data_IF_023783463401
#
_entry.id   IF_023783463401
#
_cell.length_a   1.000
_cell.length_b   1.000
_cell.length_c   1.000
_cell.angle_alpha   90.00
_cell.angle_beta   90.00
_cell.angle_gamma   90.00
#
_symmetry.space_group_name_H-M   'P 1'
#
loop_
_entity.id
_entity.type
_entity.pdbx_description
1 polymer ?
#
# COMPACT_ATOMS: atom_id res chain seq x y z
N UNK A 1 12.12 -26.46 -3.56
CA UNK A 1 11.64 -25.10 -3.53
C UNK A 1 10.93 -24.55 -4.67
N UNK A 2 9.47 -25.11 -5.00
CA UNK A 2 8.37 -24.69 -5.91
C UNK A 2 9.07 -23.08 -6.53
N UNK A 3 9.58 -23.02 -7.75
CA UNK A 3 9.76 -21.90 -8.42
C UNK A 3 8.48 -20.98 -8.59
N UNK A 4 8.78 -20.09 -7.88
CA UNK A 4 8.22 -18.52 -7.96
C UNK A 4 7.24 -18.54 -9.65
N UNK A 5 5.85 -18.70 -9.63
CA UNK A 5 5.94 -18.17 -11.08
C UNK A 5 5.16 -16.41 -10.86
N UNK A 6 5.52 -15.93 -11.96
CA UNK A 6 4.86 -14.33 -11.97
C UNK A 6 3.34 -14.60 -12.11
N UNK A 7 2.72 -14.84 -11.36
CA UNK A 7 1.13 -14.11 -12.19
C UNK A 7 0.75 -13.49 -12.37
N UNK A 8 -0.44 -13.09 -13.00
CA UNK A 8 -1.39 -11.69 -13.21
C UNK A 8 -2.01 -11.61 -11.93
N UNK A 9 -2.53 -10.47 -11.70
CA UNK A 9 -3.12 -10.39 -10.43
C UNK A 9 -3.87 -8.66 -10.74
N UNK A 10 -4.21 -8.47 -9.61
CA UNK A 10 -4.53 -6.95 -9.88
C UNK A 10 -4.73 -6.44 -8.53
N UNK A 11 -4.58 -4.78 -8.14
CA UNK A 11 -4.66 -3.95 -7.25
C UNK A 11 -5.03 -2.96 -7.26
N UNK A 12 -5.38 -1.56 -6.47
CA UNK A 12 -5.30 -0.61 -6.26
C UNK A 12 -3.89 0.43 -6.78
N UNK A 13 -3.11 -0.11 -6.56
CA UNK A 13 -1.33 0.42 -6.55
C UNK A 13 -0.77 0.03 -7.76
N UNK A 14 -1.21 -1.18 -8.35
CA UNK A 14 -0.99 -1.91 -9.59
C UNK A 14 -1.91 -1.46 -10.46
N UNK A 15 -3.45 -0.86 -10.47
CA UNK A 15 -3.99 -0.37 -11.60
C UNK A 15 -3.03 1.19 -11.62
N UNK A 16 -2.98 1.98 -10.96
CA UNK A 16 -2.57 3.03 -10.66
C UNK A 16 -1.01 3.21 -11.49
N UNK A 17 -0.54 2.75 -11.48
CA UNK A 17 1.11 2.23 -11.82
C UNK A 17 1.03 2.27 -13.23
N UNK A 18 0.23 1.54 -13.53
CA UNK A 18 -0.15 0.84 -15.13
C UNK A 18 -0.86 2.74 -15.50
N UNK A 19 -1.94 2.90 -15.28
CA UNK A 19 -2.33 4.31 -15.32
C UNK A 19 -1.36 5.17 -15.76
N UNK A 20 -0.28 5.45 -14.44
CA UNK A 20 0.81 6.79 -14.05
C UNK A 20 1.80 6.40 -15.14
N UNK A 21 2.36 5.16 -15.85
CA UNK A 21 3.25 4.56 -16.79
C UNK A 21 3.32 3.60 -17.47
N UNK A 22 2.87 2.56 -18.51
CA UNK A 22 3.60 1.41 -19.01
C UNK A 22 4.35 0.95 -18.64
N UNK A 23 5.60 2.06 -18.75
CA UNK A 23 6.91 1.26 -18.48
C UNK A 23 7.35 1.14 -17.60
N UNK A 24 6.37 2.10 -16.94
CA UNK A 24 6.81 1.90 -15.20
C UNK A 24 5.95 0.69 -14.70
N UNK A 25 5.08 0.23 -15.00
CA UNK A 25 4.53 -0.93 -14.44
C UNK A 25 5.30 -2.12 -15.09
N UNK A 26 5.79 -2.03 -16.50
CA UNK A 26 6.60 -3.22 -17.21
C UNK A 26 7.76 -3.35 -16.11
N UNK A 27 8.75 -2.32 -15.93
CA UNK A 27 9.75 -2.70 -15.05
C UNK A 27 9.55 -3.04 -13.42
N UNK A 28 8.41 -2.47 -12.97
CA UNK A 28 7.96 -2.57 -11.29
C UNK A 28 7.51 -4.49 -11.28
N UNK A 29 6.75 -5.02 -12.09
CA UNK A 29 6.35 -6.24 -12.53
C UNK A 29 6.59 -7.73 -12.98
N UNK A 30 7.35 -7.08 -14.00
CA UNK A 30 8.33 -8.10 -14.96
C UNK A 30 9.47 -7.77 -15.00
N UNK A 31 10.16 -6.57 -15.51
CA UNK A 31 11.33 -6.59 -15.51
C UNK A 31 12.10 -6.88 -14.30
N UNK A 32 11.62 -6.36 -13.42
CA UNK A 32 11.95 -6.83 -11.60
C UNK A 32 11.90 -7.97 -11.60
N UNK A 33 11.34 -8.97 -12.13
CA UNK A 33 11.17 -10.23 -11.65
C UNK A 33 12.19 -11.13 -11.67
N UNK A 34 12.57 -11.66 -10.65
CA UNK A 34 13.42 -12.81 -10.53
C UNK A 34 14.72 -11.92 -9.92
N UNK A 35 14.58 -10.68 -9.48
CA UNK A 35 15.81 -9.88 -9.79
C UNK A 35 16.25 -10.17 -8.15
N UNK A 36 15.73 -11.07 -7.32
CA UNK A 36 15.96 -11.25 -5.99
C UNK A 36 17.07 -12.43 -5.77
N UNK A 37 17.21 -13.15 -7.17
CA UNK A 37 17.76 -14.32 -7.16
C UNK A 37 19.50 -13.77 -7.24
N UNK A 38 20.26 -15.19 -6.54
CA UNK A 38 21.70 -15.11 -7.02
C UNK A 38 22.13 -14.79 -8.00
N UNK A 39 21.83 -15.51 -8.92
CA UNK A 39 22.01 -15.23 -10.20
C UNK A 39 21.34 -14.22 -11.04
N UNK A 40 20.67 -13.46 -10.95
CA UNK A 40 19.89 -12.51 -11.39
C UNK A 40 20.94 -11.78 -12.49
N UNK A 41 20.41 -11.50 -13.48
CA UNK A 41 20.98 -10.39 -14.74
C UNK A 41 21.11 -8.92 -14.12
N UNK A 42 21.89 -8.35 -14.62
CA UNK A 42 22.30 -6.96 -13.58
C UNK A 42 21.12 -6.02 -13.42
N UNK A 43 20.56 -6.40 -14.67
CA UNK A 43 19.58 -5.19 -14.90
C UNK A 43 17.94 -5.62 -14.16
N UNK A 44 18.01 -6.56 -13.86
CA UNK A 44 16.61 -7.23 -12.95
C UNK A 44 16.85 -7.08 -12.18
N UNK A 45 17.76 -7.28 -11.24
CA UNK A 45 18.50 -6.44 -9.68
C UNK A 45 17.96 -4.87 -9.51
N UNK A 46 18.99 -4.43 -10.60
CA UNK A 46 19.04 -3.11 -10.27
C UNK A 46 17.41 -2.71 -10.34
N UNK A 47 16.70 -3.63 -11.32
CA UNK A 47 15.12 -2.89 -11.07
C UNK A 47 14.23 -3.34 -9.97
N UNK A 48 14.99 -4.59 -9.37
CA UNK A 48 14.09 -4.93 -8.06
C UNK A 48 14.64 -4.32 -7.13
N UNK A 49 16.15 -4.22 -6.91
CA UNK A 49 16.16 -3.08 -6.15
C UNK A 49 15.39 -1.81 -6.23
N UNK A 50 15.51 -0.89 -7.04
CA UNK A 50 14.77 0.28 -7.77
C UNK A 50 13.57 0.11 -7.31
N UNK A 51 12.46 -0.38 -7.48
CA UNK A 51 11.09 -0.61 -7.06
C UNK A 51 11.11 -0.59 -5.43
N UNK A 52 11.85 -0.93 -4.60
CA UNK A 52 11.72 -0.72 -3.17
C UNK A 52 11.82 0.09 -2.55
N UNK A 53 12.01 1.52 -3.91
CA UNK A 53 12.29 2.70 -3.17
C UNK A 53 10.86 3.34 -2.90
N UNK A 54 11.19 4.15 -1.82
CA UNK A 54 9.84 5.12 -1.18
C UNK A 54 10.15 6.29 -1.05
N UNK A 55 9.47 7.01 -1.65
CA UNK A 55 9.61 8.82 -1.33
C UNK A 55 9.40 8.63 0.22
N UNK A 56 9.72 10.00 1.03
CA UNK A 56 9.88 10.22 2.29
C UNK A 56 8.30 10.31 2.80
N UNK A 57 7.63 10.44 1.94
CA UNK A 57 6.23 10.75 2.20
C UNK A 57 5.38 9.13 2.37
N UNK A 58 5.80 8.51 1.43
CA UNK A 58 5.31 6.93 1.47
C UNK A 58 5.80 6.07 2.40
N UNK A 59 6.92 6.06 2.96
CA UNK A 59 7.71 5.97 3.83
C UNK A 59 7.29 6.55 5.58
N UNK A 60 6.68 7.92 5.58
CA UNK A 60 6.13 8.35 6.81
C UNK A 60 5.12 7.31 6.82
N UNK A 61 3.61 7.50 6.02
CA UNK A 61 2.96 6.70 5.95
C UNK A 61 3.08 5.16 6.25
N UNK A 62 3.72 4.42 5.67
CA UNK A 62 4.28 2.67 6.12
C UNK A 62 4.54 2.93 7.45
N UNK A 63 5.37 3.53 7.56
CA UNK A 63 5.97 3.69 9.65
C UNK A 63 5.34 4.30 10.17
N UNK A 64 3.88 4.81 9.99
CA UNK A 64 2.58 5.34 10.66
C UNK A 64 2.00 3.95 10.78
N UNK A 65 1.43 3.08 9.70
CA UNK A 65 0.69 1.71 9.32
C UNK A 65 0.96 0.78 10.47
N UNK A 66 2.52 0.23 10.31
CA UNK A 66 3.02 -0.26 11.20
C UNK A 66 3.18 -0.13 12.89
N UNK A 67 3.21 1.23 12.90
CA UNK A 67 2.72 1.52 14.52
C UNK A 67 1.83 1.33 14.72
N UNK A 68 0.59 1.38 14.19
CA UNK A 68 -0.95 1.39 14.25
C UNK A 68 -0.96 -0.33 14.33
N UNK A 69 -0.55 -1.01 13.52
CA UNK A 69 -0.51 -2.50 13.58
C UNK A 69 0.56 -2.69 14.77
N UNK A 70 1.62 -2.78 14.93
CA UNK A 70 1.91 -3.03 16.96
C UNK A 70 1.02 -2.63 18.08
N UNK A 71 0.11 -1.67 17.83
CA UNK A 71 -0.56 -1.48 18.82
C UNK A 71 -1.96 -1.98 19.07
N UNK A 72 -2.49 -2.76 17.63
CA UNK A 72 -3.61 -3.62 17.50
C UNK A 72 -3.23 -5.04 17.47
N UNK A 73 -1.84 -5.54 17.04
CA UNK A 73 -1.59 -6.81 17.57
C UNK A 73 -1.53 -7.04 18.75
N UNK A 74 -0.90 -5.77 19.84
CA UNK A 74 -0.53 -6.13 21.06
C UNK A 74 -2.27 -6.12 21.83
N UNK A 75 -2.92 -5.62 21.14
CA UNK A 75 -4.36 -5.26 21.90
C UNK A 75 -4.48 -6.56 21.92
N UNK A 76 -4.94 -7.38 20.86
CA UNK A 76 -5.67 -8.32 20.47
C UNK A 76 -4.71 -9.79 21.22
N UNK A 77 -3.58 -9.61 21.60
CA UNK A 77 -2.58 -10.47 22.64
C UNK A 77 -3.12 -10.16 23.86
N UNK A 78 -3.56 -8.86 24.19
CA UNK A 78 -4.17 -8.47 25.59
C UNK A 78 -3.48 -7.48 26.33
N UNK A 79 -2.47 -6.97 25.61
CA UNK A 79 -1.59 -6.27 26.00
C UNK A 79 -1.67 -4.69 25.38
N UNK A 80 -1.72 -3.87 26.79
CA UNK A 80 -1.63 -2.61 25.86
C UNK A 80 -0.12 -1.75 26.01
N UNK A 81 -0.06 -1.53 24.50
CA UNK A 81 1.33 -0.54 24.50
C UNK A 81 1.25 1.00 24.76
N UNK A 82 1.97 1.50 25.64
CA UNK A 82 1.45 2.88 25.94
C UNK A 82 2.20 4.09 24.76
N UNK A 83 1.42 5.74 24.45
CA UNK A 83 1.68 6.15 23.42
C UNK A 83 3.03 6.64 23.56
N UNK A 84 3.63 7.13 24.80
CA UNK A 84 4.77 7.16 24.71
C UNK A 84 5.98 6.52 24.09
N UNK A 85 5.80 5.01 24.32
CA UNK A 85 6.44 3.64 23.87
C UNK A 85 6.79 3.78 22.15
N UNK A 86 5.36 3.76 22.08
CA UNK A 86 5.01 3.77 20.86
C UNK A 86 6.03 4.77 19.86
N UNK A 87 5.89 6.10 20.05
CA UNK A 87 5.91 7.52 19.54
C UNK A 87 8.01 7.09 20.01
N UNK A 88 8.52 6.71 21.00
CA UNK A 88 9.84 7.14 21.01
C UNK A 88 10.54 5.66 19.94
N UNK A 89 9.15 4.52 19.75
CA UNK A 89 9.89 3.45 19.26
C UNK A 89 10.25 3.85 17.88
N UNK A 90 9.01 4.16 17.32
CA UNK A 90 8.89 4.30 15.86
C UNK A 90 9.60 5.76 15.94
N UNK A 91 10.03 6.61 16.54
CA UNK A 91 11.17 7.78 15.95
C UNK A 91 12.70 6.93 16.09
N UNK A 92 12.51 5.69 16.96
CA UNK A 92 14.50 5.32 17.17
C UNK A 92 14.37 4.21 15.32
N UNK A 93 13.16 3.87 15.00
CA UNK A 93 13.12 3.19 14.03
C UNK A 93 13.28 4.13 12.79
N UNK A 94 12.45 5.34 12.45
CA UNK A 94 12.76 5.84 11.19
C UNK A 94 14.18 6.69 11.72
N UNK A 95 14.92 6.83 12.42
CA UNK A 95 16.35 7.06 12.49
C UNK A 95 17.05 5.96 11.73
N UNK A 96 16.92 4.70 12.30
CA UNK A 96 17.47 3.71 12.23
C UNK A 96 17.48 3.58 10.44
N UNK A 97 16.31 3.23 10.16
CA UNK A 97 16.13 3.08 8.66
C UNK A 97 16.51 4.64 7.55
N UNK A 98 16.47 5.79 8.14
CA UNK A 98 16.89 6.66 7.29
C UNK A 98 18.64 6.46 7.16
N UNK A 99 18.85 6.06 7.89
CA UNK A 99 20.17 6.21 8.16
C UNK A 99 20.92 4.75 6.99
N UNK A 100 20.50 3.70 7.54
CA UNK A 100 20.46 3.04 6.42
C UNK A 100 20.26 2.89 4.70
N UNK A 101 19.03 3.81 4.05
CA UNK A 101 19.17 4.71 3.58
C UNK A 101 20.05 5.38 2.84
N UNK A 102 20.21 6.40 3.78
CA UNK A 102 21.30 7.28 3.23
C UNK A 102 22.80 6.89 2.82
N UNK A 103 22.86 5.66 3.45
CA UNK A 103 24.15 4.64 3.23
C UNK A 103 23.47 3.73 2.24
N UNK A 104 23.09 3.73 1.07
CA UNK A 104 22.17 2.94 0.38
C UNK A 104 22.54 1.67 0.55
N UNK A 105 22.49 1.12 1.96
CA UNK A 105 22.09 -0.12 2.16
C UNK A 105 21.36 -1.10 1.61
N UNK A 106 20.10 -0.59 0.93
CA UNK A 106 19.36 -1.17 0.06
C UNK A 106 19.82 -2.06 -1.17
N UNK A 107 21.11 -1.39 -1.71
CA UNK A 107 21.79 -1.85 -2.84
C UNK A 107 22.36 -3.40 -2.56
N UNK A 108 22.42 -4.07 -1.11
CA UNK A 108 22.88 -4.97 -0.31
C UNK A 108 21.96 -5.76 -0.06
N UNK A 109 20.92 -4.92 0.61
CA UNK A 109 19.89 -5.56 1.31
C UNK A 109 18.76 -4.84 1.11
N UNK A 110 18.02 -5.38 -0.72
CA UNK A 110 16.84 -4.85 -1.07
C UNK A 110 15.51 -4.71 0.23
N UNK A 111 15.62 -5.19 0.07
CA UNK A 111 14.32 -5.43 1.47
C UNK A 111 14.30 -4.73 2.52
N UNK A 112 15.60 -4.18 2.60
CA UNK A 112 15.43 -2.84 3.70
C UNK A 112 14.79 -1.73 3.67
N UNK A 113 14.25 -1.94 2.06
CA UNK A 113 14.02 -0.47 1.72
C UNK A 113 14.60 1.41 1.53
N UNK A 114 14.79 1.93 0.59
CA UNK A 114 15.25 3.07 0.52
C UNK A 114 14.62 4.01 -0.31
N UNK A 115 15.02 5.40 0.68
CA UNK A 115 14.32 6.53 0.11
C UNK A 115 14.86 7.04 -1.22
N UNK A 116 13.85 7.16 -1.99
CA UNK A 116 13.93 8.12 -3.01
C UNK A 116 14.70 9.16 -3.38
N UNK A 117 14.54 10.14 -2.30
CA UNK A 117 15.56 11.37 -2.44
C UNK A 117 17.29 10.78 -1.99
N UNK A 118 17.45 9.63 -1.19
CA UNK A 118 18.78 9.46 -0.93
C UNK A 118 19.43 8.82 -2.19
N UNK A 119 18.51 8.04 -2.83
CA UNK A 119 19.22 7.42 -4.24
C UNK A 119 19.73 8.43 -5.51
N UNK A 120 18.17 9.36 -5.48
CA UNK A 120 18.53 10.25 -6.45
C UNK A 120 19.15 11.52 -6.19
N UNK A 121 19.80 11.62 -4.52
CA UNK A 121 20.64 12.53 -4.14
C UNK A 121 19.77 14.26 -4.31
N UNK A 122 18.37 13.90 -3.93
CA UNK A 122 17.29 15.08 -3.88
C UNK A 122 17.41 15.77 -2.66
N UNK A 123 17.64 17.01 -3.08
CA UNK A 123 18.24 17.74 -1.85
C UNK A 123 16.67 18.08 -0.79
N UNK A 124 16.90 17.85 0.55
CA UNK A 124 15.87 17.62 1.22
C UNK A 124 16.80 18.61 2.97
N UNK A 125 15.64 19.53 2.66
CA UNK A 125 16.23 20.57 4.24
C UNK A 125 16.06 19.93 5.21
N UNK A 126 17.07 20.26 6.67
CA UNK A 126 17.08 19.45 7.68
C UNK A 126 15.46 19.65 8.56
N UNK A 127 14.71 20.82 7.85
CA UNK A 127 13.30 20.71 8.48
C UNK A 127 12.55 20.49 7.77
N UNK A 128 12.21 20.00 6.59
CA UNK A 128 11.64 19.22 5.89
C UNK A 128 11.92 17.37 6.69
N UNK A 129 12.72 17.16 6.96
CA UNK A 129 12.83 15.93 7.66
C UNK A 129 11.97 15.68 9.22
N UNK A 130 12.08 17.53 9.78
CA UNK A 130 11.87 17.50 11.16
C UNK A 130 10.05 17.09 10.72
N UNK A 131 9.96 17.96 10.19
CA UNK A 131 8.36 18.45 9.94
C UNK A 131 8.03 17.07 9.61
N UNK A 132 8.71 16.15 8.85
CA UNK A 132 8.07 14.80 8.72
C UNK A 132 7.90 13.78 9.75
N UNK A 133 8.87 13.58 10.83
CA UNK A 133 8.90 12.76 11.72
C UNK A 133 7.41 13.57 12.76
N UNK A 134 7.57 14.93 12.86
CA UNK A 134 6.46 15.46 13.79
C UNK A 134 5.07 14.85 13.42
N UNK A 135 4.73 15.11 12.05
CA UNK A 135 3.72 14.57 11.13
C UNK A 135 3.73 13.03 11.09
N UNK A 136 4.46 11.62 11.20
CA UNK A 136 4.20 10.84 11.95
C UNK A 136 3.44 11.02 13.43
N UNK A 137 4.57 11.54 14.45
CA UNK A 137 4.35 11.26 15.82
C UNK A 137 2.84 12.09 16.47
N UNK A 138 2.72 13.21 15.51
CA UNK A 138 0.78 13.24 15.06
C UNK A 138 -0.07 12.39 14.95
N UNK A 139 0.31 11.69 13.82
CA UNK A 139 -0.26 10.48 13.11
C UNK A 139 -0.62 9.94 14.24
N UNK A 140 0.19 9.25 15.23
CA UNK A 140 0.16 8.22 16.14
C UNK A 140 -0.71 8.67 17.31
N UNK A 141 -0.21 10.28 17.95
CA UNK A 141 -1.03 10.67 19.08
C UNK A 141 -2.36 10.94 18.79
N UNK A 142 -2.44 11.15 17.47
CA UNK A 142 -4.30 11.02 17.07
C UNK A 142 -4.62 9.97 16.93
N UNK A 143 -4.10 9.04 16.66
CA UNK A 143 -4.45 7.52 16.79
C UNK A 143 -4.76 7.20 18.16
N UNK A 144 -4.82 7.36 19.18
CA UNK A 144 -4.20 6.99 20.11
C UNK A 144 -5.36 8.14 20.69
N UNK A 145 -6.16 9.28 20.51
CA UNK A 145 -7.17 9.93 20.77
C UNK A 145 -8.51 9.51 19.95
N UNK A 146 -8.39 8.55 19.09
CA UNK A 146 -10.00 8.45 18.60
C UNK A 146 -10.94 7.61 19.16
N UNK A 147 -11.78 8.22 19.14
CA UNK A 147 -12.87 7.14 19.98
C UNK A 147 -12.98 6.22 19.43
N UNK A 148 -13.05 5.67 18.41
CA UNK A 148 -12.74 4.47 17.45
C UNK A 148 -11.70 3.89 18.42
N UNK A 149 -10.63 4.09 18.60
CA UNK A 149 -9.52 2.81 19.26
C UNK A 149 -10.24 2.79 20.75
N UNK A 150 -11.12 3.43 21.96
CA UNK A 150 -11.40 2.79 22.77
C UNK A 150 -12.74 2.05 21.92
N UNK A 151 -13.16 2.35 21.52
CA UNK A 151 -14.25 0.81 21.39
C UNK A 151 -13.57 -0.29 20.52
N UNK A 152 -12.55 -0.24 19.53
CA UNK A 152 -11.93 -1.29 19.59
C UNK A 152 -11.20 -2.05 20.56
N UNK A 153 -10.58 -1.18 21.87
CA UNK A 153 -10.43 -1.95 22.95
C UNK A 153 -11.63 -2.48 23.51
N UNK A 154 -12.53 -2.44 23.26
CA UNK A 154 -13.77 -2.97 24.63
C UNK A 154 -14.14 -3.82 23.41
N UNK A 155 -14.24 -3.95 22.15
CA UNK A 155 -14.31 -5.16 21.45
C UNK A 155 -13.99 -6.24 21.92
N UNK A 156 -14.69 -7.59 21.99
CA UNK A 156 -13.93 -8.72 22.24
C UNK A 156 -13.23 -9.41 21.00
N UNK A 157 -11.89 -10.28 21.51
CA UNK A 157 -11.12 -11.01 20.23
C UNK A 157 -12.11 -11.38 19.17
N UNK A 158 -13.36 -12.17 19.82
CA UNK A 158 -13.77 -13.18 18.77
C UNK A 158 -14.31 -12.37 17.56
N UNK A 159 -14.30 -11.26 17.40
CA UNK A 159 -15.06 -10.17 16.88
C UNK A 159 -14.04 -9.48 15.96
N UNK A 160 -12.77 -10.00 16.17
CA UNK A 160 -12.15 -9.32 15.35
C UNK A 160 -11.63 -9.93 14.06
N UNK A 161 -11.67 -9.39 12.86
CA UNK A 161 -11.67 -10.50 11.70
C UNK A 161 -10.49 -10.10 11.13
N UNK A 162 -9.98 -8.98 11.09
CA UNK A 162 -7.97 -9.04 10.29
C UNK A 162 -7.87 -7.69 11.05
N UNK A 163 -6.38 -7.99 10.79
CA UNK A 163 -5.28 -6.78 11.28
C UNK A 163 -3.89 -6.87 10.00
N UNK A 164 -3.88 -5.62 9.37
CA UNK A 164 -2.85 -5.45 8.58
C UNK A 164 -2.28 -6.91 7.73
N UNK A 165 -3.27 -7.61 6.99
CA UNK A 165 -3.43 -8.69 6.32
C UNK A 165 -3.25 -8.71 4.89
N UNK A 166 -2.31 -8.95 4.35
CA UNK A 166 -2.68 -9.18 2.67
C UNK A 166 -3.48 -9.98 2.22
N UNK A 167 -5.04 -10.46 1.72
CA UNK A 167 -5.79 -11.18 1.79
C UNK A 167 -6.20 -10.45 -0.38
N UNK A 168 -6.80 -11.78 -0.85
CA UNK A 168 -6.86 -11.47 -2.54
C UNK A 168 -8.17 -12.07 -2.23
N UNK A 169 -9.65 -11.79 -3.55
CA UNK A 169 -10.41 -12.39 -3.81
C UNK A 169 -10.25 -12.91 -5.33
N UNK A 170 -10.85 -13.92 -5.93
CA UNK A 170 -11.25 -13.98 -7.49
C UNK A 170 -11.87 -13.22 -7.57
N UNK A 171 -12.06 -12.43 -8.50
CA UNK A 171 -12.59 -11.72 -9.63
C UNK A 171 -12.30 -12.20 -11.28
N UNK A 172 -13.35 -13.25 -11.39
CA UNK A 172 -13.49 -13.57 -12.97
C UNK A 172 -12.08 -13.97 -13.15
N UNK A 173 -11.73 -15.39 -12.39
CA UNK A 173 -10.50 -15.72 -12.33
C UNK A 173 -9.03 -14.95 -12.51
N UNK A 174 -9.15 -14.03 -12.00
CA UNK A 174 -8.14 -12.99 -11.32
C UNK A 174 -8.48 -12.62 -9.89
N UNK A 175 -6.64 -12.78 -9.37
CA UNK A 175 -6.49 -12.50 -8.26
C UNK A 175 -6.39 -10.94 -7.79
N UNK A 176 -7.37 -10.51 -7.02
CA UNK A 176 -7.67 -9.05 -6.46
C UNK A 176 -7.40 -8.96 -5.30
N UNK A 177 -6.04 -8.26 -5.14
CA UNK A 177 -5.27 -7.83 -3.68
C UNK A 177 -6.26 -6.75 -3.23
N UNK A 178 -7.04 -6.42 -2.01
CA UNK A 178 -7.97 -5.35 -1.69
C UNK A 178 -8.29 -5.87 -0.31
N UNK A 179 -7.52 -5.61 0.54
CA UNK A 179 -8.04 -6.25 2.11
C UNK A 179 -7.94 -4.77 2.82
N UNK A 180 -8.71 -4.64 4.09
CA UNK A 180 -8.60 -3.25 4.76
C UNK A 180 -7.50 -3.40 5.64
N UNK A 181 -6.99 -2.46 6.35
CA UNK A 181 -5.81 -2.05 7.12
C UNK A 181 -6.35 -3.14 8.38
N UNK A 182 -7.40 -3.03 9.25
CA UNK A 182 -8.50 -3.13 10.21
C UNK A 182 -9.81 -3.78 10.05
N UNK A 183 -10.10 -4.99 10.39
CA UNK A 183 -11.61 -5.07 9.93
C UNK A 183 -11.92 -5.94 11.47
N UNK A 184 -13.40 -5.45 12.25
CA UNK A 184 -14.12 -6.14 12.99
C UNK A 184 -15.17 -5.58 13.46
N UNK A 185 -16.07 -7.06 14.11
CA UNK A 185 -17.84 -6.54 14.04
C UNK A 185 -17.69 -5.43 15.30
N UNK A 186 -18.84 -4.65 14.67
CA UNK A 186 -18.99 -3.89 15.79
C UNK A 186 -20.36 -4.31 16.91
N UNK A 187 -20.57 -3.82 18.25
CA UNK A 187 -21.78 -4.19 18.90
C UNK A 187 -23.26 -4.07 18.54
N UNK A 188 -23.20 -3.22 17.18
CA UNK A 188 -24.21 -3.09 16.31
C UNK A 188 -24.12 -4.49 15.23
N UNK A 189 -23.72 -5.49 15.54
CA UNK A 189 -23.56 -6.44 14.19
C UNK A 189 -23.10 -6.17 12.72
N UNK A 190 -22.47 -5.08 13.20
CA UNK A 190 -21.98 -4.41 11.26
C UNK A 190 -20.84 -4.83 11.18
N UNK A 191 -20.32 -5.03 10.09
CA UNK A 191 -18.94 -5.28 9.90
C UNK A 191 -17.75 -3.94 9.66
N UNK A 192 -17.38 -3.23 10.83
CA UNK A 192 -16.27 -2.33 9.89
C UNK A 192 -15.14 -2.73 9.43
N UNK A 193 -15.05 -1.86 8.21
CA UNK A 193 -13.39 -2.07 7.49
C UNK A 193 -13.03 -0.52 7.29
N UNK A 194 -11.62 -0.82 8.46
CA UNK A 194 -10.97 0.18 7.90
C UNK A 194 -9.89 0.37 7.81
N UNK A 195 -9.67 2.05 7.18
CA UNK A 195 -8.28 2.41 6.21
C UNK A 195 -7.91 3.40 7.16
N UNK A 196 -6.33 3.04 7.76
CA UNK A 196 -5.88 4.52 8.00
C UNK A 196 -5.34 5.26 6.71
N UNK A 197 -5.54 6.43 6.48
CA UNK A 197 -5.04 7.72 6.23
C UNK A 197 -4.02 8.42 7.19
N UNK A 198 -2.82 9.00 6.18
CA UNK A 198 -2.09 9.00 6.95
C UNK A 198 -1.84 11.21 5.84
N UNK A 199 -1.89 10.77 4.63
CA UNK A 199 -1.98 11.96 3.83
C UNK A 199 -3.28 12.85 3.93
N UNK A 200 -2.81 14.01 2.68
CA UNK A 200 -4.42 14.96 2.61
C UNK A 200 -5.55 13.84 1.79
N UNK A 201 -6.92 14.15 1.67
CA UNK A 201 -7.43 13.29 1.80
C UNK A 201 -7.26 13.56 -0.53
N UNK A 202 -8.19 12.02 -0.76
CA UNK A 202 -8.24 11.85 -2.37
C UNK A 202 -9.36 10.98 -2.57
N UNK A 203 -10.62 11.71 -2.55
CA UNK A 203 -11.74 11.09 -2.61
C UNK A 203 -11.90 10.01 -3.56
N UNK A 204 -11.18 9.92 -4.63
CA UNK A 204 -11.33 9.16 -6.28
C UNK A 204 -10.52 7.78 -5.69
N UNK A 205 -8.94 8.13 -5.15
CA UNK A 205 -8.58 7.35 -5.16
C UNK A 205 -8.92 6.24 -3.84
N UNK A 206 -9.80 6.94 -2.52
CA UNK A 206 -10.43 6.51 -1.38
C UNK A 206 -12.11 5.47 -2.04
N UNK A 207 -12.67 6.35 -2.70
CA UNK A 207 -13.51 5.43 -2.82
C UNK A 207 -13.77 4.23 -4.13
N UNK A 208 -12.02 4.19 -5.05
CA UNK A 208 -11.86 3.08 -5.77
C UNK A 208 -11.76 1.76 -4.15
N UNK A 209 -10.75 1.91 -3.44
CA UNK A 209 -9.92 1.41 -2.47
C UNK A 209 -10.98 0.48 -1.75
N UNK A 210 -11.84 1.38 -1.40
CA UNK A 210 -13.13 1.16 0.04
C UNK A 210 -13.88 0.25 -0.55
N UNK A 211 -14.35 0.60 -1.95
CA UNK A 211 -15.31 -0.66 -2.71
C UNK A 211 -14.40 -1.74 -3.26
N UNK A 212 -12.96 -1.77 -3.33
CA UNK A 212 -12.61 -3.16 -3.13
C UNK A 212 -12.45 -4.03 -1.89
N UNK A 213 -12.67 -2.84 -0.80
CA UNK A 213 -12.65 -3.86 0.89
C UNK A 213 -14.29 -4.18 0.53
N UNK A 214 -15.13 -3.74 0.14
CA UNK A 214 -16.88 -4.17 0.35
C UNK A 214 -16.92 -5.36 -0.74
N UNK A 215 -16.33 -5.34 -1.88
CA UNK A 215 -16.17 -6.53 -2.77
C UNK A 215 -15.54 -7.59 -1.65
N UNK A 216 -14.46 -7.22 -1.26
CA UNK A 216 -13.91 -8.68 -0.41
C UNK A 216 -15.01 -8.99 0.75
N UNK A 217 -15.48 -8.38 1.51
CA UNK A 217 -16.37 -8.12 2.19
C UNK A 217 -17.56 -9.59 1.78
N UNK A 218 -18.04 -8.96 0.48
CA UNK A 218 -19.42 -9.89 -0.25
C UNK A 218 -18.77 -10.94 -0.74
N UNK A 219 -17.38 -11.28 -1.28
CA UNK A 219 -17.05 -12.26 -2.05
C UNK A 219 -16.68 -13.76 -0.83
N UNK A 220 -15.93 -12.61 0.05
CA UNK A 220 -14.63 -13.71 0.83
C UNK A 220 -15.55 -13.61 2.31
N UNK A 221 -15.72 -12.96 2.53
CA UNK A 221 -16.45 -12.91 4.01
C UNK A 221 -18.47 -13.78 3.97
N UNK A 222 -18.57 -13.45 2.94
CA UNK A 222 -20.47 -13.20 2.62
C UNK A 222 -21.38 -12.05 3.82
N UNK A 223 -20.92 -11.22 3.56
CA UNK A 223 -21.62 -10.54 4.76
C UNK A 223 -22.09 -9.12 3.45
N UNK A 224 -23.49 -8.86 3.68
CA UNK A 224 -24.23 -8.12 3.01
C UNK A 224 -23.84 -6.42 2.53
N UNK A 225 -23.94 -5.78 1.69
CA UNK A 225 -23.40 -4.63 1.97
C UNK A 225 -24.05 -3.46 3.08
N UNK A 226 -24.92 -3.86 3.16
CA UNK A 226 -26.10 -2.93 4.46
C UNK A 226 -25.66 -3.32 5.53
N UNK A 227 -24.57 -4.51 5.53
CA UNK A 227 -24.08 -4.76 7.08
C UNK A 227 -22.66 -4.27 7.08
N UNK A 228 -22.20 -3.46 5.90
CA UNK A 228 -20.47 -3.51 5.91
C UNK A 228 -20.74 -1.81 6.35
N UNK A 229 -19.60 -1.21 6.96
CA UNK A 229 -19.26 -0.14 7.33
C UNK A 229 -18.09 0.30 6.70
N UNK A 230 -17.86 1.75 6.17
CA UNK A 230 -16.22 1.70 5.40
C UNK A 230 -16.25 2.54 6.39
N UNK A 231 -14.79 2.79 6.59
CA UNK A 231 -14.56 4.12 7.20
C UNK A 231 -13.01 4.35 7.13
N UNK A 232 -12.87 5.54 6.51
CA UNK A 232 -11.84 6.07 6.12
C UNK A 232 -11.19 6.92 7.62
N UNK A 233 -10.15 6.79 7.95
CA UNK A 233 -9.82 7.02 9.42
C UNK A 233 -8.27 8.20 8.88
N UNK A 234 -8.48 9.22 8.74
CA UNK A 234 -7.33 10.59 8.66
C UNK A 234 -6.79 10.49 10.20
N UNK A 235 -5.52 10.05 9.98
CA UNK A 235 -4.81 9.81 11.12
C UNK A 235 -3.89 11.38 11.28
N UNK A 236 -3.84 11.99 10.21
CA UNK A 236 -2.96 13.16 10.31
C UNK A 236 -4.25 14.44 11.15
N UNK A 237 -5.53 14.50 10.55
CA UNK A 237 -6.60 15.45 11.32
C UNK A 237 -7.17 14.64 12.22
N UNK A 238 -6.96 13.75 12.71
CA UNK A 238 -7.43 12.52 13.76
C UNK A 238 -9.50 12.67 13.27
N UNK A 239 -9.82 12.21 11.98
CA UNK A 239 -11.29 12.57 12.10
C UNK A 239 -11.68 11.31 11.07
N UNK A 240 -12.45 10.45 11.82
CA UNK A 240 -13.27 9.34 11.43
C UNK A 240 -14.22 9.68 9.97
N UNK A 241 -14.39 9.28 8.95
CA UNK A 241 -15.38 9.36 7.96
C UNK A 241 -15.94 7.98 7.61
N UNK A 242 -17.47 7.89 7.50
CA UNK A 242 -17.87 6.57 7.12
C UNK A 242 -18.29 6.97 5.55
N UNK A 243 -18.49 5.92 4.93
CA UNK A 243 -18.55 6.04 3.33
C UNK A 243 -19.81 4.98 3.29
N UNK A 244 -21.03 5.76 2.32
CA UNK A 244 -22.30 5.04 2.53
C UNK A 244 -22.00 4.33 1.21
N UNK A 245 -22.33 2.66 1.37
CA UNK A 245 -21.76 1.97 0.18
C UNK A 245 -23.50 1.30 0.23
N UNK A 246 -24.00 0.91 -1.13
CA UNK A 246 -24.85 -0.01 -1.81
C UNK A 246 -24.52 -1.06 -2.53
N UNK A 247 -25.64 -1.48 -3.84
CA UNK A 247 -25.83 -2.50 -4.66
C UNK A 247 -25.03 -1.46 -6.22
N UNK A 248 -25.73 -0.35 -6.27
CA UNK A 248 -25.13 0.12 -7.03
C UNK A 248 -23.79 0.72 -7.63
N UNK A 249 -22.79 0.57 -6.55
CA UNK A 249 -21.48 1.63 -6.09
C UNK A 249 -20.83 -0.17 -6.28
N UNK A 250 -21.10 -1.00 -5.84
CA UNK A 250 -20.47 -2.66 -6.34
C UNK A 250 -20.50 -2.98 -7.32
N UNK A 251 -21.33 -2.31 -7.94
CA UNK A 251 -21.39 -2.59 -9.64
C UNK A 251 -20.43 -1.49 -10.51
N UNK A 252 -20.42 -0.37 -10.07
CA UNK A 252 -19.50 -0.03 -10.52
C UNK A 252 -18.03 -0.17 -10.27
N UNK A 253 -18.18 -0.22 -9.27
CA UNK A 253 -16.38 -1.02 -8.88
C UNK A 253 -16.09 -2.58 -9.64
N UNK A 254 -16.99 -3.33 -9.93
CA UNK A 254 -16.75 -4.65 -10.72
C UNK A 254 -16.84 -3.71 -11.87
N UNK A 255 -17.51 -3.37 -12.79
CA UNK A 255 -17.15 -2.37 -14.09
C UNK A 255 -15.78 -2.32 -14.64
N UNK A 256 -15.23 -1.12 -13.33
CA UNK A 256 -13.97 -0.43 -13.20
C UNK A 256 -12.91 -1.91 -13.11
N UNK A 257 -12.93 -2.76 -12.43
CA UNK A 257 -11.97 -3.95 -12.50
C UNK A 257 -11.69 -4.64 -13.78
N UNK A 258 -13.17 -5.39 -14.32
CA UNK A 258 -13.37 -6.01 -15.66
C UNK A 258 -12.64 -4.85 -16.82
N UNK A 259 -12.76 -3.40 -16.73
CA UNK A 259 -12.08 -2.55 -17.59
C UNK A 259 -10.74 -2.41 -17.17
N UNK A 260 -10.34 -2.37 -16.58
CA UNK A 260 -8.88 -2.42 -15.84
C UNK A 260 -7.79 -3.45 -16.23
N UNK A 261 -8.13 -5.00 -15.47
CA UNK A 261 -7.81 -5.85 -15.69
C UNK A 261 -8.17 -6.31 -17.41
N UNK A 262 -9.11 -5.90 -17.96
CA UNK A 262 -8.78 -6.31 -19.69
C UNK A 262 -7.85 -5.51 -20.00
N UNK A 263 -7.64 -3.89 -19.98
CA UNK A 263 -6.87 -2.87 -20.13
C UNK A 263 -5.22 -3.18 -20.28
N UNK A 264 -5.27 -4.18 -18.89
CA UNK A 264 -3.44 -4.58 -18.58
C UNK A 264 -3.28 -5.63 -18.91
N UNK A 265 -4.27 -6.35 -19.57
CA UNK A 265 -3.70 -7.86 -20.27
C UNK A 265 -3.80 -7.61 -21.16
N UNK A 266 -4.35 -7.04 -22.09
CA UNK A 266 -3.98 -6.45 -23.91
C UNK A 266 -2.49 -5.77 -23.97
N UNK A 267 -1.79 -5.47 -22.71
CA UNK A 267 -0.08 -5.55 -23.22
C UNK A 267 0.58 -6.89 -22.88
N UNK A 268 0.27 -7.49 -22.40
CA UNK A 268 0.79 -9.01 -22.69
C UNK A 268 1.30 -9.38 -23.65
N UNK A 269 2.20 -10.17 -24.36
CA UNK A 269 2.78 -10.69 -25.46
C UNK A 269 1.76 -12.17 -25.32
N UNK A 270 1.45 -12.64 -24.32
CA UNK A 270 0.43 -13.77 -23.87
C UNK A 270 0.14 -13.84 -22.54
N UNK A 271 -1.19 -13.77 -22.46
CA UNK A 271 -2.20 -13.11 -21.27
C UNK A 271 -2.12 -14.67 -20.47
N UNK A 272 -2.56 -15.80 -20.80
CA UNK A 272 -2.16 -17.07 -20.45
C UNK A 272 -1.35 -17.24 -19.63
N UNK A 273 0.20 -17.30 -20.18
CA UNK A 273 1.18 -17.34 -19.58
C UNK A 273 1.74 -16.04 -18.82
N UNK A 274 0.98 -15.44 -18.83
CA UNK A 274 1.41 -13.85 -18.51
C UNK A 274 2.89 -12.97 -19.14
N UNK A 275 2.77 -13.69 -19.53
CA UNK A 275 4.47 -12.68 -20.66
C UNK A 275 3.84 -11.57 -20.79
N UNK A 276 5.24 -10.79 -20.32
CA UNK A 276 5.00 -9.24 -21.21
C UNK A 276 6.64 -9.08 -21.77
N UNK A 277 6.24 -8.63 -22.89
CA UNK A 277 7.61 -7.76 -23.68
C UNK A 277 7.70 -6.21 -23.54
N UNK A 278 9.06 -5.97 -23.35
CA UNK A 278 9.27 -4.50 -22.72
C UNK A 278 8.68 -3.30 -23.63
N UNK A 279 8.44 -3.87 -25.14
CA UNK A 279 8.66 -2.87 -26.11
C UNK A 279 6.90 -2.51 -25.85
N UNK A 280 5.79 -3.75 -25.35
CA UNK A 280 4.58 -3.27 -25.37
C UNK A 280 4.09 -2.25 -24.69
N UNK A 281 4.93 -2.05 -23.76
CA UNK A 281 4.79 -1.04 -22.68
C UNK A 281 5.84 0.21 -23.36
N UNK A 282 4.97 1.04 -23.55
CA UNK A 282 5.52 2.80 -24.08
C UNK A 282 5.75 3.31 -22.53
N UNK A 283 6.64 4.18 -22.84
CA UNK A 283 7.25 5.66 -21.97
C UNK A 283 5.79 6.39 -21.91
N UNK A 284 5.70 7.06 -20.49
CA UNK A 284 5.13 8.07 -20.55
C UNK A 284 5.65 9.52 -21.22
N UNK A 285 4.67 10.46 -21.76
CA UNK A 285 5.28 11.70 -21.89
C UNK A 285 5.39 12.84 -21.36
N UNK A 286 4.66 12.34 -19.55
CA UNK A 286 4.41 13.45 -18.85
C UNK A 286 6.18 13.07 -17.94
N UNK A 287 6.71 13.93 -18.00
CA UNK A 287 8.16 13.85 -17.57
C UNK A 287 8.05 14.90 -15.92
N UNK A 288 6.44 14.82 -15.03
CA UNK A 288 6.72 15.39 -13.99
C UNK A 288 6.22 13.72 -13.49
N UNK A 289 5.78 12.75 -14.49
CA UNK A 289 5.96 11.48 -13.64
C UNK A 289 7.20 11.04 -13.90
N UNK A 290 8.05 11.11 -14.55
CA UNK A 290 9.13 10.81 -14.90
C UNK A 290 10.37 10.91 -13.70
N UNK A 291 10.35 11.93 -13.54
CA UNK A 291 11.07 13.06 -12.44
C UNK A 291 11.09 12.27 -11.06
N UNK A 292 9.69 11.89 -10.77
CA UNK A 292 9.44 11.01 -9.24
C UNK A 292 9.44 9.57 -9.48
N UNK A 293 9.87 9.13 -10.68
CA UNK A 293 9.84 7.71 -11.27
C UNK A 293 10.86 6.71 -10.69
N UNK A 294 10.82 5.89 -9.68
CA UNK A 294 11.60 4.96 -9.26
C UNK A 294 12.52 4.04 -10.75
N UNK A 295 12.37 4.19 -11.59
CA UNK A 295 13.09 3.57 -12.72
C UNK A 295 13.64 4.55 -13.37
N UNK A 296 13.61 5.70 -13.01
CA UNK A 296 14.40 6.95 -14.21
C UNK A 296 15.52 7.01 -14.45
N UNK A 297 16.77 6.17 -13.67
CA UNK A 297 18.00 6.13 -14.13
C UNK A 297 18.15 5.16 -15.17
N UNK A 298 17.20 3.92 -15.03
CA UNK A 298 17.04 2.73 -16.04
C UNK A 298 16.48 3.35 -17.57
N UNK A 299 15.45 4.24 -17.35
CA UNK A 299 14.46 4.52 -18.29
C UNK A 299 14.90 5.88 -18.67
N UNK A 300 15.32 6.53 -18.34
CA UNK A 300 15.67 8.60 -19.00
C UNK A 300 16.58 8.65 -18.01
N UNK A 301 17.60 8.26 -17.94
CA UNK A 301 19.07 8.54 -17.25
C UNK A 301 19.73 10.63 -17.62
N UNK A 302 18.85 10.56 -18.61
CA UNK A 302 19.23 12.32 -18.93
C UNK A 302 18.29 13.25 -17.83
N UNK A 303 17.29 12.76 -16.71
CA UNK A 303 16.00 13.53 -16.22
C UNK A 303 16.75 13.43 -14.60
#
# INVERSE_FOLDING_TARGET
MADLVNEFSWSRSRDKLFQDCRRKYFYHYYGAWGGWEADAPEEARALYVLKQLSSRQQWAGKVVHEGVEWVLRALFEGRDLPEAWLVDETVRRMRREWKASNERQYWTTPKSGGLFEHEYKIPVKPQDWQQLRDHVVRCLRNFYRLPLLSDIRKTPRERWVMIEEIRSFDFDGTPVYGAPDFAYWTEGDRLALVDWKTGAPDPDSTALQLGCYALYAREVLRVDPGRVELLEVNLREGAVQSHPWDEGRLEEIRGHLQLSIRSMRAYLQDPAANLALMDNFEKTEDLRICRWCNFRSVCRPDL
#
